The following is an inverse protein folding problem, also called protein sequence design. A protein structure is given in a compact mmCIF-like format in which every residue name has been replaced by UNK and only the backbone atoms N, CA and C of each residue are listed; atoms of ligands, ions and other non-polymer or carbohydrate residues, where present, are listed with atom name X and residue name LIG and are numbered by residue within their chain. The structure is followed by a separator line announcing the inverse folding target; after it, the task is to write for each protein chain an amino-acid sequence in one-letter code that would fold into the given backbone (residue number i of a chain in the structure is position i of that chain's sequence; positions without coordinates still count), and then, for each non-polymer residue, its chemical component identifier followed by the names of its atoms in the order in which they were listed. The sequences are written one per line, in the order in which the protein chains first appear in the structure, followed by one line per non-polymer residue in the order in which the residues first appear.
data_IF_937091444792
#
_entry.id   IF_937091444792
#
_cell.length_a   1.000
_cell.length_b   1.000
_cell.length_c   1.000
_cell.angle_alpha   90.00
_cell.angle_beta   90.00
_cell.angle_gamma   90.00
#
_symmetry.space_group_name_H-M   'P 1'
#
loop_
_entity.id
_entity.type
_entity.pdbx_description
1 polymer ?
#
# COMPACT_ATOMS: atom_id res chain seq x y z
N UNK A 1 -7.58 -7.17 3.04
CA UNK A 1 -6.36 -6.79 2.85
C UNK A 1 -5.80 -7.69 2.16
N UNK A 2 -6.00 -8.36 1.09
CA UNK A 2 -5.25 -9.61 0.00
C UNK A 2 -4.19 -9.90 0.41
N UNK A 3 -3.50 -11.04 0.27
CA UNK A 3 -1.86 -11.27 0.20
C UNK A 3 -1.41 -12.15 -0.68
N UNK A 4 -0.54 -11.16 -1.25
CA UNK A 4 0.58 -11.48 -2.37
C UNK A 4 1.41 -12.39 -2.20
N UNK A 5 1.77 -13.62 -2.34
CA UNK A 5 2.60 -14.68 -2.63
C UNK A 5 4.13 -14.40 -3.40
N UNK A 6 3.84 -13.60 -4.57
CA UNK A 6 4.94 -13.22 -5.66
C UNK A 6 5.24 -11.30 -6.15
N UNK A 7 6.26 -11.18 -6.38
CA UNK A 7 6.95 -10.26 -7.15
C UNK A 7 5.76 -10.16 -8.17
N UNK A 8 5.52 -11.34 -9.00
CA UNK A 8 4.77 -11.05 -10.52
C UNK A 8 3.77 -10.75 -10.36
N UNK A 9 2.60 -11.02 -8.87
CA UNK A 9 1.22 -11.12 -8.83
C UNK A 9 1.34 -9.81 -8.06
N UNK A 10 2.19 -8.77 -7.29
CA UNK A 10 2.75 -7.32 -6.87
C UNK A 10 2.52 -6.82 -8.24
N UNK A 11 3.57 -6.38 -8.83
CA UNK A 11 3.66 -5.86 -10.33
C UNK A 11 2.48 -6.14 -11.42
N UNK A 12 1.69 -7.27 -11.44
CA UNK A 12 0.27 -7.53 -11.96
C UNK A 12 -0.94 -6.48 -11.51
N UNK A 13 -0.74 -6.58 -10.20
CA UNK A 13 -1.19 -5.40 -9.05
C UNK A 13 -1.00 -3.82 -9.61
N UNK A 14 0.16 -3.73 -9.71
CA UNK A 14 0.37 -2.37 -9.24
C UNK A 14 0.57 -1.71 -10.92
N UNK A 15 0.56 -2.33 -11.91
CA UNK A 15 0.23 -1.89 -13.32
C UNK A 15 -0.50 -2.07 -14.13
N UNK A 16 -1.69 -3.28 -13.62
CA UNK A 16 -2.56 -3.69 -14.07
C UNK A 16 -4.42 -2.88 -14.17
N UNK A 17 -4.11 -1.64 -13.00
CA UNK A 17 -5.29 -1.57 -12.06
C UNK A 17 -5.05 0.17 -12.41
N UNK A 18 -6.48 0.88 -11.96
CA UNK A 18 -6.19 2.13 -11.63
C UNK A 18 -5.43 2.73 -10.29
N UNK A 19 -5.98 1.53 -9.16
CA UNK A 19 -4.96 2.34 -8.08
C UNK A 19 -4.27 1.12 -7.30
N UNK A 20 -3.78 0.89 -6.28
CA UNK A 20 -2.91 -0.04 -5.29
C UNK A 20 -2.49 0.19 -4.11
N UNK A 21 -2.53 -0.22 -3.20
CA UNK A 21 -2.13 0.15 -2.18
C UNK A 21 -1.38 -1.24 -2.04
N UNK A 22 -0.03 -1.19 -1.71
CA UNK A 22 1.02 -2.32 -0.87
C UNK A 22 1.11 -1.86 0.59
N UNK A 23 1.17 -3.16 1.40
CA UNK A 23 1.39 -2.24 2.79
C UNK A 23 2.22 -3.96 2.61
N UNK A 24 3.91 -3.71 3.11
CA UNK A 24 4.37 -4.41 2.60
C UNK A 24 5.58 -4.70 4.18
N UNK A 25 6.08 -5.77 5.17
CA UNK A 25 5.94 -6.13 6.65
C UNK A 25 6.82 -7.48 6.47
N UNK A 26 7.28 -7.63 7.59
CA UNK A 26 7.62 -8.73 8.36
C UNK A 26 6.66 -9.57 9.37
N UNK A 27 6.66 -10.93 9.74
CA UNK A 27 5.58 -11.47 10.42
C UNK A 27 6.56 -11.06 11.67
N UNK A 28 7.70 -10.83 11.94
CA UNK A 28 8.19 -10.48 13.24
C UNK A 28 8.40 -8.67 13.56
N UNK A 29 8.02 -7.87 12.59
CA UNK A 29 7.50 -6.85 12.65
C UNK A 29 6.39 -6.17 13.56
N UNK A 30 6.43 -6.01 14.68
CA UNK A 30 5.31 -5.69 16.17
C UNK A 30 4.74 -4.02 15.74
N UNK A 31 6.05 -3.18 14.88
CA UNK A 31 5.17 -1.73 14.50
C UNK A 31 3.66 -2.55 13.09
N UNK A 32 4.73 -3.10 12.74
CA UNK A 32 4.31 -4.05 11.61
C UNK A 32 2.57 -4.52 11.79
N UNK A 33 2.29 -4.97 12.72
CA UNK A 33 1.06 -5.35 13.61
C UNK A 33 0.36 -4.65 13.92
N UNK A 34 0.48 -3.44 14.68
CA UNK A 34 0.05 -2.29 15.45
C UNK A 34 -0.56 -1.14 14.49
N UNK A 35 0.05 -0.96 12.89
CA UNK A 35 0.01 0.37 11.93
C UNK A 35 -0.98 -0.42 11.03
N UNK A 36 -0.87 -1.97 10.66
CA UNK A 36 -1.81 -2.65 9.77
C UNK A 36 -3.46 -2.46 9.91
N UNK A 37 -3.98 -2.82 11.07
CA UNK A 37 -5.61 -2.28 10.70
C UNK A 37 -5.53 -0.82 11.03
N UNK A 38 -4.90 0.18 11.37
CA UNK A 38 -4.86 1.43 11.16
C UNK A 38 -4.96 2.03 9.50
N UNK A 39 -4.04 1.09 9.00
CA UNK A 39 -3.94 1.51 7.38
C UNK A 39 -5.39 0.94 6.50
N UNK A 40 -5.69 -0.36 7.13
CA UNK A 40 -7.04 -0.81 6.75
C UNK A 40 -8.26 -0.15 6.70
N UNK A 41 -8.22 0.53 8.39
CA UNK A 41 -9.45 1.25 8.22
C UNK A 41 -9.17 3.12 7.42
N UNK A 42 -8.31 3.22 7.43
CA UNK A 42 -8.03 4.08 6.71
C UNK A 42 -8.81 4.47 5.50
N UNK A 43 -8.80 3.42 4.76
CA UNK A 43 -8.45 3.14 3.41
C UNK A 43 -10.28 2.84 3.40
N UNK A 44 -10.63 1.80 3.90
CA UNK A 44 -11.99 1.06 4.15
C UNK A 44 -13.06 2.29 4.99
N UNK A 45 -12.75 3.43 5.11
CA UNK A 45 -13.81 4.56 5.28
C UNK A 45 -13.69 5.15 4.42
N UNK A 46 -12.54 5.56 3.74
CA UNK A 46 -12.29 6.97 3.05
C UNK A 46 -11.95 6.66 1.49
N UNK A 47 -11.45 5.58 1.42
CA UNK A 47 -11.03 4.91 -0.51
C UNK A 47 -11.26 3.63 -0.30
N UNK A 48 -13.02 3.92 -1.01
CA UNK A 48 -13.28 2.09 -1.49
C UNK A 48 -13.02 1.44 -2.48
N UNK A 49 -12.14 2.50 -3.08
CA UNK A 49 -11.68 2.05 -4.83
C UNK A 49 -10.84 1.65 -4.80
N UNK A 50 -9.96 1.89 -3.88
CA UNK A 50 -8.58 1.49 -3.58
C UNK A 50 -8.47 0.18 -2.51
N UNK A 51 -8.14 -0.65 -4.18
CA UNK A 51 -7.38 -2.40 -3.44
C UNK A 51 -6.40 -2.71 -2.62
N UNK A 52 -6.31 -3.48 -1.64
CA UNK A 52 -5.52 -2.76 -0.62
C UNK A 52 -4.54 -4.58 -0.68
N UNK A 53 -3.09 -4.72 -0.69
CA UNK A 53 -2.65 -5.77 -0.65
C UNK A 53 -1.46 -5.84 0.12
N UNK A 54 -1.48 -7.42 1.26
CA UNK A 54 -0.20 -7.53 1.83
C UNK A 54 1.23 -8.49 1.03
N UNK A 55 2.05 -7.66 1.57
CA UNK A 55 3.21 -8.59 0.99
C UNK A 55 4.62 -8.47 2.37
N UNK A 56 4.54 -10.12 2.25
CA UNK A 56 5.43 -10.44 3.85
C UNK A 56 6.87 -10.65 2.95
N UNK A 57 7.88 -9.45 3.28
CA UNK A 57 8.94 -9.70 2.24
C UNK A 57 9.94 -10.69 2.38
N UNK A 58 9.59 -11.64 3.94
CA UNK A 58 10.73 -12.93 4.56
C UNK A 58 9.74 -13.91 3.15
N UNK A 59 9.03 -13.60 2.68
CA UNK A 59 8.45 -14.62 2.28
C UNK A 59 8.40 -14.35 0.30
N UNK A 60 8.69 -13.13 0.48
CA UNK A 60 8.89 -12.39 -1.23
C UNK A 60 9.77 -11.62 -1.16
N UNK A 61 10.95 -12.42 -1.19
CA UNK A 61 12.20 -11.34 -0.95
C UNK A 61 12.86 -10.42 -2.42
N UNK A 62 12.18 -11.04 -3.41
CA UNK A 62 12.45 -10.52 -5.20
C UNK A 62 11.82 -8.75 -4.75
N UNK A 63 10.49 -9.12 -3.98
CA UNK A 63 9.74 -7.56 -3.84
C UNK A 63 10.49 -6.85 -3.30
N UNK A 64 11.54 -6.75 -2.10
CA UNK A 64 12.10 -5.98 -1.09
C UNK A 64 13.16 -5.53 -1.95
N UNK A 65 14.15 -6.56 -2.99
CA UNK A 65 14.87 -5.95 -3.79
C UNK A 65 14.37 -4.95 -4.80
N UNK A 66 13.06 -5.79 -5.93
CA UNK A 66 12.56 -5.01 -7.05
C UNK A 66 12.35 -3.18 -6.67
N UNK A 67 11.47 -3.35 -5.34
CA UNK A 67 11.22 -2.18 -4.93
C UNK A 67 12.22 -1.37 -4.14
N UNK A 68 13.23 -1.68 -3.59
CA UNK A 68 14.19 -1.30 -2.84
C UNK A 68 13.62 -0.64 -1.51
N UNK A 69 12.86 -1.89 -1.05
CA UNK A 69 12.35 -1.68 0.77
C UNK A 69 13.40 -1.81 1.64
N UNK A 70 13.71 -1.07 2.61
CA UNK A 70 14.87 -1.48 3.48
C UNK A 70 14.21 -1.74 4.77
N UNK A 71 13.51 -0.57 4.91
CA UNK A 71 12.73 -0.70 6.29
C UNK A 71 11.20 -1.43 6.45
N UNK A 72 10.87 -1.46 7.50
CA UNK A 72 8.89 -2.10 7.91
C UNK A 72 8.86 -0.98 9.03
N UNK A 73 7.43 -1.36 8.95
CA UNK A 73 6.26 -1.12 7.61
C UNK A 73 6.72 -0.08 6.29
N UNK A 74 6.01 -0.92 5.07
CA UNK A 74 6.14 -0.06 3.77
C UNK A 74 5.02 0.32 3.20
N UNK A 75 4.65 1.58 2.98
CA UNK A 75 2.86 1.69 2.36
C UNK A 75 3.51 2.27 0.58
N UNK A 76 3.65 1.44 0.12
CA UNK A 76 3.48 1.86 -1.43
C UNK A 76 2.10 2.07 -2.22
N UNK A 77 1.57 3.20 -2.38
CA UNK A 77 0.28 3.75 -3.45
C UNK A 77 0.69 4.06 -4.74
N UNK A 78 -0.21 2.86 -5.61
CA UNK A 78 0.09 3.23 -7.24
C UNK A 78 -1.25 3.66 -7.42
N UNK A 79 -1.02 4.93 -8.68
CA UNK A 79 -1.91 5.16 -9.45
C UNK A 79 -1.76 5.62 -10.84
N UNK A 80 -2.29 5.08 -11.53
CA UNK A 80 -2.18 4.76 -12.80
C UNK A 80 -1.20 4.19 -13.12
N UNK A 81 -0.50 3.63 -12.52
CA UNK A 81 0.48 2.00 -12.82
C UNK A 81 1.52 2.78 -12.52
N UNK A 82 1.51 3.48 -11.87
CA UNK A 82 2.85 4.41 -11.30
C UNK A 82 3.23 4.38 -9.50
N UNK A 83 4.31 4.24 -9.22
CA UNK A 83 4.15 4.64 -7.64
C UNK A 83 4.41 6.30 -7.24
N UNK A 84 3.40 6.33 -6.30
CA UNK A 84 3.25 7.72 -6.32
C UNK A 84 2.98 7.93 -4.79
N UNK A 85 3.35 7.20 -3.96
CA UNK A 85 3.23 7.55 -2.38
C UNK A 85 3.98 6.42 -2.27
N UNK A 86 5.21 7.12 -1.38
CA UNK A 86 6.27 5.44 -0.56
C UNK A 86 6.35 6.24 0.73
N UNK A 87 5.55 5.78 2.10
CA UNK A 87 6.03 5.97 3.47
C UNK A 87 6.85 4.87 4.15
N UNK A 88 7.56 4.73 4.62
CA UNK A 88 8.18 3.64 5.20
C UNK A 88 8.40 3.79 7.17
N UNK A 89 8.44 3.13 7.88
CA UNK A 89 8.24 2.97 9.36
C UNK A 89 7.72 3.97 9.92
N UNK A 90 8.21 5.48 10.22
CA UNK A 90 7.43 6.10 10.68
C UNK A 90 6.40 6.91 10.06
N UNK A 91 5.39 6.65 9.69
CA UNK A 91 4.66 7.68 9.17
C UNK A 91 2.66 8.20 9.81
N UNK A 92 2.80 9.31 9.85
CA UNK A 92 1.15 8.98 10.15
C UNK A 92 0.04 9.04 9.26
N UNK A 93 -0.86 7.83 10.11
CA UNK A 93 -2.22 7.80 9.60
C UNK A 93 -2.86 9.48 8.74
N UNK A 94 -2.98 10.04 9.33
CA UNK A 94 -3.18 11.48 9.27
C UNK A 94 -2.50 11.94 7.67
N UNK A 95 -1.59 11.95 8.24
CA UNK A 95 -0.82 12.18 6.57
C UNK A 95 -0.89 11.12 5.24
N UNK A 96 -0.78 10.17 5.71
CA UNK A 96 -1.09 9.01 4.71
C UNK A 96 -2.57 9.11 3.83
N UNK A 97 -3.71 9.03 4.81
CA UNK A 97 -4.59 9.58 4.24
C UNK A 97 -5.11 11.14 3.30
N UNK A 98 -3.75 12.22 3.72
CA UNK A 98 -3.87 13.17 2.93
C UNK A 98 -3.33 13.18 1.72
N UNK A 99 -2.20 12.54 1.53
CA UNK A 99 -1.15 11.90 0.78
C UNK A 99 -2.23 11.29 -0.64
N UNK A 100 -3.03 10.24 -0.22
CA UNK A 100 -4.12 9.62 -0.79
C UNK A 100 -4.97 10.29 -1.55
N UNK A 101 -5.47 11.06 -0.75
CA UNK A 101 -6.85 11.95 -0.84
C UNK A 101 -6.81 12.82 -2.60
N UNK A 102 -5.45 13.37 -2.28
CA UNK A 102 -4.95 14.24 -3.15
C UNK A 102 -4.76 13.16 -4.68
N UNK A 103 -4.85 12.10 -4.92
CA UNK A 103 -4.29 11.33 -5.97
C UNK A 103 -6.09 10.80 -6.29
N UNK A 104 -6.28 10.37 -5.47
CA UNK A 104 -7.86 9.21 -5.38
C UNK A 104 -8.53 10.40 -5.98
N UNK A 105 -9.01 11.47 -5.24
CA UNK A 105 -9.64 12.71 -5.90
C UNK A 105 -9.80 12.90 -7.24
N UNK A 106 -8.28 12.64 -7.74
CA UNK A 106 -7.85 13.40 -8.99
C UNK A 106 -8.53 11.96 -9.73
N UNK A 107 -8.34 11.23 -9.62
CA UNK A 107 -8.32 9.96 -10.50
C UNK A 107 -9.82 9.55 -10.72
N UNK A 108 -10.40 9.43 -9.43
CA UNK A 108 -12.27 8.93 -8.96
C UNK A 108 -13.51 9.73 -9.00
N UNK A 109 -12.05 10.78 -8.52
CA UNK A 109 -13.60 11.94 -7.80
C UNK A 109 -14.08 11.62 -6.69
N UNK A 110 -14.75 13.23 -6.25
CA UNK A 110 -14.99 12.85 -4.72
C UNK A 110 -16.57 12.63 -5.22
N UNK A 111 -17.31 12.64 -5.64
CA UNK A 111 -18.56 11.51 -5.93
C UNK A 111 -18.88 9.95 -6.02
N UNK A 112 -17.11 9.86 -6.24
CA UNK A 112 -16.97 8.22 -5.82
C UNK A 112 -16.61 7.79 -4.87
N UNK A 113 -16.52 8.26 -3.30
CA UNK A 113 -16.43 7.88 -2.10
C UNK A 113 -17.93 7.59 -1.22
#
# INVERSE_FOLDING_TARGET
METLESYASLKEKAEGGQAALFYLSTKSCGVCKSIKPKVIALVEENFPKLPMYYVDIDEVPEAAGQLSIFVVPAVLVYFGGRETIREARNFGILELGQKIDRYYEMLFGEADR
#
